data_IF_083305846717
#
_entry.id   IF_083305846717
#
_cell.length_a   1.000
_cell.length_b   1.000
_cell.length_c   1.000
_cell.angle_alpha   90.00
_cell.angle_beta   90.00
_cell.angle_gamma   90.00
#
_symmetry.space_group_name_H-M   'P 1'
#
loop_
_entity.id
_entity.type
_entity.pdbx_description
1 polymer ?
#
# COMPACT_ATOMS: atom_id res chain seq x y z
N UNK A 1 10.75 -43.49 30.92
CA UNK A 1 10.33 -44.06 29.36
C UNK A 1 9.23 -43.21 29.57
N UNK A 2 8.40 -42.29 30.21
CA UNK A 2 7.30 -41.21 29.73
C UNK A 2 7.39 -39.74 29.10
N UNK A 3 8.99 -39.75 29.53
CA UNK A 3 8.84 -38.40 28.95
C UNK A 3 9.72 -38.04 27.35
N UNK A 4 9.81 -39.04 27.12
CA UNK A 4 10.46 -39.30 25.05
C UNK A 4 8.99 -39.33 24.52
N UNK A 5 7.94 -39.76 25.15
CA UNK A 5 6.59 -39.57 23.83
C UNK A 5 5.71 -38.66 24.34
N UNK A 6 6.21 -37.44 25.37
CA UNK A 6 5.39 -35.54 25.07
C UNK A 6 6.27 -35.11 24.36
N UNK A 7 7.42 -35.07 24.20
CA UNK A 7 8.82 -34.39 23.14
C UNK A 7 8.23 -34.34 21.77
N UNK A 8 7.92 -36.14 21.41
CA UNK A 8 7.71 -36.35 19.57
C UNK A 8 6.39 -36.03 19.48
N UNK A 9 5.31 -35.86 20.39
CA UNK A 9 4.24 -35.32 20.16
C UNK A 9 3.66 -33.77 19.94
N UNK A 10 4.73 -33.43 20.56
CA UNK A 10 4.57 -31.62 20.69
C UNK A 10 4.98 -31.21 19.06
N UNK A 11 6.25 -32.32 19.12
CA UNK A 11 6.55 -31.55 17.75
C UNK A 11 5.47 -32.34 16.24
N UNK A 12 4.78 -33.18 16.22
CA UNK A 12 4.21 -33.94 15.37
C UNK A 12 3.25 -32.54 15.23
N UNK A 13 2.34 -32.24 16.43
CA UNK A 13 1.79 -31.39 16.04
C UNK A 13 1.71 -30.00 15.99
N UNK A 14 2.96 -29.16 15.91
CA UNK A 14 3.54 -28.43 15.64
C UNK A 14 3.68 -28.29 13.76
N UNK A 15 4.66 -29.65 13.22
CA UNK A 15 4.35 -29.85 12.10
C UNK A 15 3.30 -29.85 10.85
N UNK A 16 2.22 -30.76 11.58
CA UNK A 16 1.01 -30.80 10.82
C UNK A 16 0.39 -29.66 10.77
N UNK A 17 0.08 -28.86 11.85
CA UNK A 17 -0.62 -27.36 11.77
C UNK A 17 0.20 -26.82 10.88
N UNK A 18 1.43 -26.69 10.40
CA UNK A 18 2.31 -25.64 9.54
C UNK A 18 2.04 -26.33 8.83
N UNK A 19 1.72 -27.63 8.26
CA UNK A 19 1.96 -28.17 6.83
C UNK A 19 0.38 -27.73 6.06
N UNK A 20 -1.01 -28.05 7.22
CA UNK A 20 -1.98 -27.45 7.24
C UNK A 20 -1.94 -26.15 6.57
N UNK A 21 -1.08 -25.21 7.39
CA UNK A 21 -1.30 -23.63 7.19
C UNK A 21 -0.11 -23.19 5.87
N UNK A 22 0.02 -24.36 5.18
CA UNK A 22 0.79 -23.87 3.77
C UNK A 22 -0.12 -24.69 2.30
N UNK A 23 -1.01 -25.73 2.69
CA UNK A 23 -1.58 -26.27 1.59
C UNK A 23 -2.96 -25.34 1.13
N UNK A 24 -2.88 -23.87 1.34
CA UNK A 24 -4.30 -22.95 1.13
C UNK A 24 -3.36 -22.12 0.78
N UNK A 25 -2.33 -21.60 0.08
CA UNK A 25 -1.35 -20.15 0.17
C UNK A 25 -1.82 -20.22 -1.41
N UNK A 26 -2.00 -18.83 -1.74
CA UNK A 26 -1.78 -18.29 -3.07
C UNK A 26 -0.62 -17.49 -3.43
N UNK A 27 0.27 -18.59 -3.88
CA UNK A 27 1.48 -17.33 -4.32
C UNK A 27 1.25 -17.33 -5.73
N UNK A 28 1.71 -15.47 -6.12
CA UNK A 28 1.82 -14.75 -6.91
C UNK A 28 3.16 -14.63 -7.53
N UNK A 29 4.21 -15.34 -8.45
CA UNK A 29 5.53 -14.59 -8.80
C UNK A 29 4.82 -13.62 -10.16
N UNK A 30 5.19 -12.87 -10.39
CA UNK A 30 5.20 -12.01 -11.51
C UNK A 30 6.59 -12.01 -12.72
N UNK A 31 6.76 -11.64 -13.49
CA UNK A 31 7.51 -11.19 -14.55
C UNK A 31 7.64 -10.09 -15.31
N UNK A 32 6.05 -9.72 -15.22
CA UNK A 32 5.84 -8.47 -15.41
C UNK A 32 5.22 -7.50 -14.50
N UNK A 33 5.28 -6.27 -14.77
CA UNK A 33 4.24 -5.21 -13.89
C UNK A 33 3.01 -5.79 -13.78
N UNK A 34 2.19 -5.80 -12.83
CA UNK A 34 1.03 -7.05 -12.39
C UNK A 34 -0.12 -5.86 -11.83
N UNK A 35 -0.83 -6.13 -12.14
CA UNK A 35 -2.57 -5.82 -11.00
C UNK A 35 -3.37 -6.37 -10.59
N UNK A 36 -3.62 -6.87 -9.89
CA UNK A 36 -4.68 -7.08 -8.97
C UNK A 36 -5.58 -7.05 -7.88
N UNK A 37 -6.58 -7.64 -7.76
CA UNK A 37 -7.65 -7.45 -6.60
C UNK A 37 -7.29 -8.61 -5.75
N UNK A 38 -6.99 -7.87 -4.46
CA UNK A 38 -7.37 -9.33 -2.99
C UNK A 38 -8.67 -9.41 -2.93
N UNK A 39 -9.26 -10.46 -2.25
CA UNK A 39 -10.65 -11.29 -1.50
C UNK A 39 -11.16 -10.01 -0.96
N UNK A 40 -10.78 -8.94 -0.52
CA UNK A 40 -11.44 -8.21 0.57
C UNK A 40 -11.85 -6.64 -0.08
N UNK A 41 -11.00 -6.85 -1.69
CA UNK A 41 -11.29 -6.05 -2.33
C UNK A 41 -10.58 -4.77 -2.60
N UNK A 42 -9.40 -4.80 -1.67
CA UNK A 42 -7.88 -4.14 -1.66
C UNK A 42 -7.06 -4.59 -3.45
N UNK A 43 -6.69 -3.62 -3.79
CA UNK A 43 -6.04 -3.75 -4.85
C UNK A 43 -4.24 -3.29 -4.95
N UNK A 44 -3.56 -4.41 -5.43
CA UNK A 44 -2.08 -4.35 -5.20
C UNK A 44 -1.37 -4.30 -6.75
N UNK A 45 -0.66 -3.39 -7.28
CA UNK A 45 0.17 -3.17 -8.23
C UNK A 45 1.58 -3.96 -8.13
N UNK A 46 1.62 -4.73 -8.28
CA UNK A 46 3.30 -5.65 -8.26
C UNK A 46 4.06 -5.44 -9.23
N UNK A 47 5.44 -4.80 -8.81
CA UNK A 47 6.62 -4.77 -9.99
C UNK A 47 7.28 -5.88 -10.23
N UNK A 48 7.53 -6.39 -11.48
CA UNK A 48 8.16 -7.40 -11.98
C UNK A 48 9.19 -8.23 -11.15
N UNK A 49 9.22 -9.30 -10.79
CA UNK A 49 10.32 -10.04 -10.10
C UNK A 49 9.80 -10.11 -8.75
N UNK A 50 8.59 -9.83 -8.11
CA UNK A 50 8.18 -9.70 -6.74
C UNK A 50 7.19 -10.96 -6.96
N UNK A 51 7.21 -11.39 -5.40
CA UNK A 51 6.28 -12.38 -5.06
C UNK A 51 5.58 -11.78 -3.87
N UNK A 52 4.09 -12.45 -4.36
CA UNK A 52 2.77 -12.07 -3.38
C UNK A 52 2.01 -12.93 -2.21
N UNK A 53 2.18 -13.63 -1.64
CA UNK A 53 1.48 -14.91 -0.82
C UNK A 53 0.65 -14.13 -0.24
N UNK A 54 -0.56 -15.24 -0.16
CA UNK A 54 -1.76 -14.66 0.64
C UNK A 54 -2.94 -15.87 0.62
N UNK A 55 -3.40 -16.43 1.56
CA UNK A 55 -3.92 -17.37 2.21
C UNK A 55 -6.14 -16.87 1.68
N UNK A 56 -6.67 -17.49 1.04
CA UNK A 56 -7.61 -17.01 0.19
C UNK A 56 -8.74 -17.16 1.35
N UNK A 57 -8.89 -17.98 1.62
CA UNK A 57 -9.91 -18.69 2.78
C UNK A 57 -9.98 -17.82 3.82
N UNK A 58 -9.12 -17.58 4.40
CA UNK A 58 -8.45 -16.79 5.70
C UNK A 58 -8.87 -15.40 5.67
N UNK A 59 -9.04 -14.70 4.15
CA UNK A 59 -8.55 -13.26 4.09
C UNK A 59 -10.08 -12.45 4.58
N UNK A 60 -11.20 -13.59 4.57
CA UNK A 60 -12.29 -12.79 5.96
C UNK A 60 -12.14 -12.67 7.17
N UNK A 61 -11.15 -13.59 7.89
CA UNK A 61 -10.43 -13.03 9.09
C UNK A 61 -9.74 -12.53 9.41
N UNK A 62 -8.64 -12.59 8.24
CA UNK A 62 -6.91 -12.22 8.40
C UNK A 62 -6.83 -11.58 7.23
N UNK A 63 -6.32 -10.47 7.64
CA UNK A 63 -6.03 -9.49 6.10
C UNK A 63 -4.41 -10.03 5.55
N UNK A 64 -4.18 -10.87 5.82
CA UNK A 64 -2.31 -11.34 5.89
C UNK A 64 -1.78 -11.55 4.10
N UNK A 65 -0.79 -10.95 4.00
CA UNK A 65 -0.15 -11.18 2.96
C UNK A 65 1.75 -11.02 2.91
N UNK A 66 2.28 -11.46 2.74
CA UNK A 66 3.45 -12.01 2.59
C UNK A 66 4.19 -11.21 0.91
N UNK A 67 5.37 -10.45 1.34
CA UNK A 67 5.75 -9.52 0.30
C UNK A 67 7.15 -9.92 -0.05
N UNK A 68 7.80 -10.51 -1.31
CA UNK A 68 9.20 -10.49 -1.16
C UNK A 68 8.93 -9.98 -2.95
N UNK A 69 9.57 -8.80 -2.65
CA UNK A 69 9.59 -7.39 -3.72
C UNK A 69 8.92 -6.39 -3.58
N UNK A 70 8.61 -5.85 -4.47
CA UNK A 70 7.87 -4.40 -4.31
C UNK A 70 6.69 -4.31 -4.97
N UNK A 71 5.46 -3.47 -4.20
CA UNK A 71 4.07 -3.39 -4.13
C UNK A 71 3.68 -2.05 -3.56
N UNK A 72 2.78 -1.58 -4.80
CA UNK A 72 1.89 -0.25 -4.21
C UNK A 72 0.37 -1.21 -3.81
N UNK A 73 0.06 -0.66 -2.50
CA UNK A 73 -1.16 -1.51 -2.06
C UNK A 73 -2.23 -0.54 -1.99
N UNK A 74 -3.45 -0.56 -2.25
CA UNK A 74 -4.65 0.63 -2.51
C UNK A 74 -5.51 -0.19 -1.66
N UNK A 75 -5.44 -0.64 -0.14
CA UNK A 75 -6.03 -1.40 0.82
C UNK A 75 -7.85 -0.84 1.27
N UNK A 76 -8.53 -1.39 0.99
CA UNK A 76 -9.97 -1.57 1.37
C UNK A 76 -10.37 -0.73 3.32
N UNK A 77 -10.68 0.06 3.74
CA UNK A 77 -10.84 0.48 4.93
C UNK A 77 -11.47 -0.52 5.61
N UNK A 78 -11.53 -1.29 6.68
CA UNK A 78 -11.91 -1.50 7.54
C UNK A 78 -11.13 -1.86 8.94
N UNK A 79 -11.82 -0.70 9.91
CA UNK A 79 -10.98 -0.46 11.55
C UNK A 79 -11.29 -1.56 12.21
N UNK A 80 -11.82 -2.95 11.69
CA UNK A 80 -11.82 -3.96 12.63
C UNK A 80 -11.21 -5.39 12.25
N UNK A 81 -10.75 -5.00 10.88
CA UNK A 81 -9.57 -6.07 10.29
C UNK A 81 -8.65 -5.37 9.94
N UNK A 82 -7.20 -4.81 10.62
CA UNK A 82 -5.71 -4.78 10.24
C UNK A 82 -5.76 -5.34 8.71
N UNK A 83 -5.34 -4.98 7.93
CA UNK A 83 -4.51 -5.68 6.25
C UNK A 83 -2.82 -5.24 7.21
N UNK A 84 -2.19 -6.35 6.65
CA UNK A 84 -0.73 -6.66 7.61
C UNK A 84 0.18 -7.43 6.12
N UNK A 85 0.96 -6.48 5.82
CA UNK A 85 2.15 -6.70 5.29
C UNK A 85 3.26 -7.44 5.76
N UNK A 86 3.52 -8.65 5.63
CA UNK A 86 5.05 -9.42 6.27
C UNK A 86 6.24 -9.34 4.97
N UNK A 87 7.11 -9.17 5.72
CA UNK A 87 8.15 -8.76 5.00
C UNK A 87 9.44 -9.72 5.67
N UNK A 88 10.35 -9.99 5.22
CA UNK A 88 11.50 -11.09 5.93
C UNK A 88 12.20 -10.18 7.28
N UNK A 89 11.91 -8.59 7.31
CA UNK A 89 12.18 -7.84 8.07
C UNK A 89 11.38 -7.46 9.51
N UNK A 90 10.26 -7.14 8.92
CA UNK A 90 9.31 -5.70 9.40
C UNK A 90 7.90 -6.23 8.88
N UNK A 91 6.96 -5.55 9.93
CA UNK A 91 5.44 -5.92 8.99
C UNK A 91 5.25 -4.61 8.86
N UNK A 92 4.24 -3.96 8.44
CA UNK A 92 3.74 -3.39 7.74
C UNK A 92 1.81 -3.54 7.58
N UNK A 93 1.16 -2.67 8.90
CA UNK A 93 -0.08 -2.88 9.15
C UNK A 93 -0.47 -1.47 8.80
N UNK A 94 -2.21 -2.13 8.39
CA UNK A 94 -3.03 -0.59 8.03
C UNK A 94 -4.54 -1.13 8.53
N UNK A 95 -5.52 -0.25 8.51
CA UNK A 95 -6.50 -0.23 8.10
C UNK A 95 -7.11 0.22 7.02
N UNK A 96 -6.65 1.09 6.14
CA UNK A 96 -7.38 1.50 5.28
C UNK A 96 -6.25 3.04 4.50
N UNK A 97 -5.59 2.38 3.73
CA UNK A 97 -4.34 2.85 3.30
C UNK A 97 -3.51 2.82 1.80
N UNK A 98 -3.28 3.80 1.33
CA UNK A 98 -2.33 3.75 -0.04
C UNK A 98 -1.14 4.19 0.32
N UNK A 99 -0.26 3.05 -0.50
CA UNK A 99 0.97 3.11 0.17
C UNK A 99 2.09 1.98 -0.57
N UNK A 100 2.91 2.06 -0.62
CA UNK A 100 4.45 0.88 -1.41
C UNK A 100 5.26 0.28 0.10
N UNK A 101 5.71 -0.51 -0.60
CA UNK A 101 6.87 -1.34 0.43
C UNK A 101 7.77 -2.10 -0.82
N UNK A 102 9.11 -1.57 -0.74
CA UNK A 102 9.45 -2.50 -0.93
C UNK A 102 10.94 -2.84 -0.60
N UNK A 103 11.22 -4.24 -1.32
CA UNK A 103 12.13 -5.47 -0.34
C UNK A 103 13.46 -5.52 -1.24
N UNK A 104 13.30 -5.29 -2.31
CA UNK A 104 14.16 -5.32 -3.52
C UNK A 104 15.85 -4.95 -3.35
N UNK A 105 15.65 -3.96 -1.85
CA UNK A 105 17.27 -3.60 -1.52
C UNK A 105 17.95 -4.72 -0.82
N UNK A 106 19.30 -4.40 -1.34
CA UNK A 106 19.98 -5.45 -0.76
C UNK A 106 20.16 -5.24 1.02
N UNK A 107 20.57 -6.50 1.77
CA UNK A 107 20.89 -6.89 2.99
C UNK A 107 19.59 -6.53 3.58
N UNK A 108 18.12 -7.10 3.33
CA UNK A 108 17.17 -7.01 4.19
C UNK A 108 16.42 -5.68 4.59
N UNK A 109 17.07 -4.48 3.69
CA UNK A 109 16.39 -3.31 3.59
C UNK A 109 14.79 -3.02 3.19
N UNK A 110 13.89 -2.81 4.17
CA UNK A 110 12.49 -2.45 3.61
C UNK A 110 12.23 -0.92 3.59
N UNK A 111 11.73 -0.65 2.31
CA UNK A 111 11.19 0.79 2.26
C UNK A 111 9.76 0.98 2.15
N UNK A 112 9.21 1.63 2.96
CA UNK A 112 8.00 2.01 2.85
C UNK A 112 7.39 3.40 3.00
N UNK A 113 6.40 3.80 1.78
CA UNK A 113 6.31 5.22 1.63
C UNK A 113 4.70 5.24 1.69
N UNK A 114 4.32 6.17 2.15
CA UNK A 114 2.79 5.95 2.86
C UNK A 114 2.45 7.80 1.93
N UNK A 115 1.45 7.18 1.18
CA UNK A 115 0.76 8.10 0.34
C UNK A 115 -0.70 8.89 1.07
N UNK A 116 -1.66 7.50 1.46
CA UNK A 116 -2.75 8.31 2.15
C UNK A 116 -2.91 7.10 3.43
N UNK A 117 -3.37 7.79 4.65
CA UNK A 117 -4.11 6.88 5.96
C UNK A 117 -3.05 7.05 6.89
N UNK A 118 -2.98 5.79 7.02
CA UNK A 118 -1.80 5.77 8.12
C UNK A 118 -1.10 4.06 8.54
N UNK A 119 0.09 4.16 8.72
CA UNK A 119 0.81 2.65 8.91
C UNK A 119 1.56 2.65 10.44
N UNK A 120 1.57 1.65 10.72
CA UNK A 120 2.55 1.04 11.94
C UNK A 120 3.00 -0.05 11.72
N UNK A 121 4.69 0.32 11.65
CA UNK A 121 5.61 -0.68 11.38
C UNK A 121 5.80 -1.20 12.25
N UNK A 122 5.91 -2.51 12.16
CA UNK A 122 5.95 -3.58 13.18
C UNK A 122 7.25 -4.40 13.45
N UNK A 123 7.67 -4.99 14.31
CA UNK A 123 8.69 -5.86 14.32
C UNK A 123 8.12 -7.52 13.69
N UNK A 124 9.57 -8.37 13.38
CA UNK A 124 8.43 -9.79 12.74
C UNK A 124 7.92 -10.11 13.97
N UNK A 125 7.71 -10.06 15.27
CA UNK A 125 6.93 -10.63 15.87
C UNK A 125 5.71 -9.86 16.23
N UNK A 126 5.34 -8.46 15.73
CA UNK A 126 4.29 -7.86 15.50
C UNK A 126 4.44 -6.80 16.86
N UNK A 127 5.53 -6.42 17.47
CA UNK A 127 5.65 -4.99 17.83
C UNK A 127 5.56 -3.75 17.28
N UNK A 128 4.70 -3.00 17.84
CA UNK A 128 4.60 -1.81 17.05
C UNK A 128 6.36 -0.90 17.36
N UNK A 129 6.55 -0.30 16.37
CA UNK A 129 7.93 -0.09 16.72
C UNK A 129 7.70 1.77 15.97
N UNK A 130 6.83 1.75 14.96
CA UNK A 130 6.54 3.40 14.39
C UNK A 130 5.13 3.34 14.06
N UNK A 131 4.75 5.02 13.97
CA UNK A 131 3.62 5.43 13.40
C UNK A 131 4.09 6.42 12.21
N UNK A 132 3.60 6.15 11.07
CA UNK A 132 4.00 7.11 10.03
C UNK A 132 2.89 7.56 9.50
N UNK A 133 3.20 8.56 8.61
CA UNK A 133 2.33 9.62 8.68
C UNK A 133 2.07 10.16 6.69
N UNK A 134 1.32 10.52 6.06
CA UNK A 134 1.17 10.96 4.60
C UNK A 134 2.56 11.41 4.82
N UNK A 135 3.19 11.25 3.37
CA UNK A 135 3.81 11.94 2.88
C UNK A 135 5.74 11.62 3.35
N UNK A 136 5.53 10.42 4.46
CA UNK A 136 7.13 9.93 4.64
C UNK A 136 7.27 8.83 4.17
N UNK A 137 8.46 8.36 4.02
CA UNK A 137 8.84 6.74 3.83
C UNK A 137 10.00 6.87 4.90
N UNK A 138 9.53 5.38 5.26
CA UNK A 138 10.30 4.74 5.97
C UNK A 138 11.65 3.87 4.99
N UNK A 139 12.68 3.91 5.74
CA UNK A 139 14.00 2.79 5.60
C UNK A 139 14.59 2.34 6.94
N UNK A 140 13.78 0.74 6.47
CA UNK A 140 14.02 -0.23 7.54
C UNK A 140 15.18 -0.73 7.38
N UNK A 141 16.09 -0.34 7.99
CA UNK A 141 17.42 -2.13 7.97
C UNK A 141 17.87 -2.20 9.40
N UNK A 142 16.65 -2.75 9.99
CA UNK A 142 16.84 -3.59 11.63
C UNK A 142 16.46 -2.68 12.51
N UNK A 143 15.90 -3.15 13.44
CA UNK A 143 15.39 -2.68 14.92
C UNK A 143 15.89 -1.32 15.55
N UNK A 144 16.85 -1.23 15.56
CA UNK A 144 18.02 -0.46 15.78
C UNK A 144 18.10 0.66 14.65
N UNK A 145 17.91 1.08 13.61
CA UNK A 145 18.09 1.42 12.85
C UNK A 145 16.90 2.20 11.73
N UNK A 146 16.38 2.20 11.82
CA UNK A 146 15.19 3.27 11.14
C UNK A 146 15.09 5.02 11.15
N UNK A 147 15.39 4.64 9.57
CA UNK A 147 15.17 6.25 9.19
C UNK A 147 14.13 6.78 8.54
N UNK A 148 13.37 7.65 8.89
CA UNK A 148 12.33 8.88 8.29
C UNK A 148 12.16 9.81 7.44
N UNK A 149 12.12 9.88 6.05
CA UNK A 149 12.17 10.78 5.33
C UNK A 149 10.76 11.33 4.67
N UNK A 150 10.84 13.03 4.59
CA UNK A 150 9.78 13.40 4.02
C UNK A 150 10.03 13.21 2.34
N UNK A 151 9.07 13.13 1.50
CA UNK A 151 9.03 12.86 0.37
C UNK A 151 6.97 13.41 -0.24
N UNK A 152 7.03 13.64 -1.21
CA UNK A 152 5.77 13.77 -2.39
C UNK A 152 5.40 12.44 -2.57
N UNK A 153 4.58 11.63 -1.58
CA UNK A 153 5.01 10.14 -1.96
C UNK A 153 3.48 10.07 -3.31
N UNK A 154 2.54 10.84 -3.56
CA UNK A 154 1.93 10.88 -4.71
C UNK A 154 2.62 10.85 -6.51
N UNK A 155 3.45 11.82 -6.22
CA UNK A 155 4.51 12.17 -7.19
C UNK A 155 5.38 10.56 -7.38
N UNK A 156 5.99 10.66 -6.14
CA UNK A 156 6.97 9.21 -6.34
C UNK A 156 6.49 7.98 -6.92
N UNK A 157 5.08 7.52 -6.39
CA UNK A 157 4.18 6.33 -6.95
C UNK A 157 3.65 6.76 -8.37
N UNK A 158 3.29 8.06 -9.24
CA UNK A 158 3.42 8.01 -10.23
C UNK A 158 4.50 7.66 -10.85
N UNK A 159 5.87 8.74 -10.81
CA UNK A 159 6.80 7.55 -11.38
C UNK A 159 7.09 6.56 -11.50
N UNK A 160 6.78 5.48 -10.44
CA UNK A 160 7.01 4.27 -9.86
C UNK A 160 6.04 3.36 -10.85
N UNK A 161 4.85 3.85 -10.78
CA UNK A 161 3.88 2.98 -11.42
C UNK A 161 3.64 3.54 -13.00
N UNK A 162 3.78 4.48 -13.25
CA UNK A 162 3.01 5.03 -14.14
C UNK A 162 2.17 5.88 -14.28
N UNK A 163 1.14 5.26 -13.00
CA UNK A 163 -0.75 5.64 -12.68
C UNK A 163 -0.41 6.03 -11.52
N UNK A 164 -0.90 6.87 -11.25
CA UNK A 164 -1.43 6.90 -9.38
C UNK A 164 -3.23 6.68 -9.70
N UNK A 165 -4.19 6.56 -8.40
CA UNK A 165 -5.47 6.60 -8.15
C UNK A 165 -5.47 7.56 -6.94
N UNK A 166 -5.85 8.55 -6.58
CA UNK A 166 -6.11 9.39 -5.14
C UNK A 166 -7.27 8.87 -4.97
N UNK A 167 -7.76 7.91 -4.16
CA UNK A 167 -9.15 7.54 -3.92
C UNK A 167 -9.76 8.46 -3.25
N UNK A 168 -10.78 8.61 -3.16
CA UNK A 168 -12.11 9.68 -2.12
C UNK A 168 -11.32 10.69 -1.06
N UNK A 169 -10.56 11.37 -1.96
CA UNK A 169 -9.65 12.30 -1.32
C UNK A 169 -10.61 13.73 -1.55
N UNK A 170 -10.28 14.85 -0.76
CA UNK A 170 -10.70 16.35 -1.01
C UNK A 170 -10.14 17.36 -2.40
N UNK A 171 -10.89 17.72 -2.99
CA UNK A 171 -10.61 17.99 -4.32
C UNK A 171 -9.39 18.75 -4.05
N UNK A 172 -9.01 19.69 -3.17
CA UNK A 172 -7.69 20.54 -2.72
C UNK A 172 -6.67 19.69 -2.50
N UNK A 173 -6.84 18.70 -2.24
CA UNK A 173 -5.85 17.48 -2.17
C UNK A 173 -5.43 16.59 -3.96
N UNK A 174 -6.16 16.66 -4.60
CA UNK A 174 -5.96 16.51 -6.09
C UNK A 174 -5.24 17.03 -6.69
N UNK A 175 -6.17 18.69 -6.51
CA UNK A 175 -5.22 19.98 -7.08
C UNK A 175 -3.89 20.42 -6.74
N UNK A 176 -3.90 19.96 -5.68
CA UNK A 176 -2.32 20.29 -4.97
C UNK A 176 -1.24 19.45 -5.81
N UNK A 177 -1.82 17.59 -5.79
CA UNK A 177 -0.63 16.74 -6.42
C UNK A 177 -0.39 17.56 -7.78
N UNK A 178 -1.75 18.03 -8.66
CA UNK A 178 -1.63 17.96 -10.23
C UNK A 178 -1.32 18.92 -10.13
N UNK A 179 -1.06 20.27 -9.90
CA UNK A 179 -0.32 21.48 -9.81
C UNK A 179 0.97 21.27 -9.78
N UNK A 180 1.36 20.08 -8.78
CA UNK A 180 2.96 19.68 -8.54
C UNK A 180 3.00 18.87 -9.48
N UNK A 181 2.78 17.84 -10.31
CA UNK A 181 3.16 16.49 -11.33
C UNK A 181 3.24 17.78 -12.84
N UNK A 182 2.18 18.63 -13.03
CA UNK A 182 2.24 19.49 -14.11
C UNK A 182 3.06 20.80 -14.19
N UNK A 183 3.55 21.38 -13.09
CA UNK A 183 4.01 22.48 -12.88
C UNK A 183 3.15 24.05 -12.87
N UNK A 184 1.98 23.53 -13.14
CA UNK A 184 0.79 24.61 -13.27
C UNK A 184 0.09 24.99 -12.20
N UNK A 185 -0.87 26.41 -11.87
CA UNK A 185 -2.01 26.54 -11.07
C UNK A 185 -3.48 26.44 -11.95
N UNK A 186 -4.14 25.42 -10.54
CA UNK A 186 -5.10 25.30 -11.17
C UNK A 186 -6.45 25.79 -10.33
N UNK A 187 -7.24 26.42 -11.25
CA UNK A 187 -8.36 27.17 -10.32
C UNK A 187 -9.68 26.46 -10.49
N UNK A 188 -10.31 26.38 -9.34
CA UNK A 188 -11.78 25.49 -9.01
C UNK A 188 -12.35 26.54 -8.46
N UNK A 189 -13.83 26.79 -8.95
CA UNK A 189 -14.80 26.95 -8.21
C UNK A 189 -15.51 25.95 -7.80
N UNK A 190 -15.26 26.04 -6.10
CA UNK A 190 -16.20 25.47 -5.41
C UNK A 190 -17.61 26.25 -4.97
N UNK A 191 -18.86 25.34 -4.96
CA UNK A 191 -19.78 25.99 -3.94
C UNK A 191 -19.49 26.42 -2.58
N UNK A 192 -19.71 27.72 -1.94
CA UNK A 192 -19.71 27.67 -0.45
C UNK A 192 -20.44 26.90 0.29
N UNK A 193 -19.35 26.41 1.10
CA UNK A 193 -20.23 25.06 2.04
C UNK A 193 -19.36 23.83 1.24
N UNK A 194 -19.12 23.60 0.46
CA UNK A 194 -18.76 22.51 -0.33
C UNK A 194 -17.41 21.60 -0.38
N UNK A 195 -17.32 20.54 0.29
CA UNK A 195 -15.96 20.12 -0.13
C UNK A 195 -16.65 18.94 -0.78
N UNK A 196 -16.02 18.58 -2.13
CA UNK A 196 -16.14 17.50 -2.98
C UNK A 196 -14.99 16.54 -2.54
N UNK A 197 -15.42 15.36 -2.29
CA UNK A 197 -14.50 14.01 -2.35
C UNK A 197 -14.67 13.44 -3.60
N UNK A 198 -13.69 13.43 -4.02
CA UNK A 198 -13.29 12.88 -5.26
C UNK A 198 -12.63 11.55 -5.10
N UNK A 199 -12.35 10.40 -6.08
CA UNK A 199 -11.92 9.43 -6.06
C UNK A 199 -11.19 9.99 -7.85
N UNK A 200 -9.88 10.03 -7.46
CA UNK A 200 -9.36 10.51 -9.22
C UNK A 200 -7.92 9.89 -9.83
N UNK A 201 -7.60 8.91 -10.81
CA UNK A 201 -6.41 8.90 -11.55
C UNK A 201 -6.09 9.11 -12.33
N UNK A 202 -5.03 9.03 -12.72
CA UNK A 202 -4.31 9.79 -14.00
C UNK A 202 -2.61 9.22 -14.30
N UNK A 203 -2.77 9.49 -15.33
CA UNK A 203 -1.20 8.46 -15.64
C UNK A 203 -0.25 9.29 -15.74
N UNK A 204 0.98 9.22 -15.91
CA UNK A 204 2.46 10.09 -16.22
C UNK A 204 2.21 9.75 -17.42
N UNK A 205 2.14 11.35 -18.36
CA UNK A 205 2.02 11.49 -20.01
C UNK A 205 0.86 11.88 -20.11
N UNK A 206 -0.41 11.46 -19.13
CA UNK A 206 -1.39 12.26 -19.90
C UNK A 206 -1.44 13.62 -19.85
N UNK A 207 -2.03 13.88 -21.13
CA UNK A 207 -2.10 15.68 -21.53
C UNK A 207 -2.88 16.44 -20.46
N UNK A 208 -1.97 17.64 -20.11
CA UNK A 208 -2.91 18.53 -18.97
C UNK A 208 -4.20 19.04 -18.97
N UNK A 209 -4.28 19.17 -19.87
CA UNK A 209 -5.99 19.78 -20.74
C UNK A 209 -6.91 18.80 -20.45
N UNK A 210 -6.55 17.04 -20.84
CA UNK A 210 -7.20 16.11 -20.55
C UNK A 210 -7.51 16.07 -19.21
N UNK A 211 -6.35 16.38 -18.03
CA UNK A 211 -6.75 15.76 -17.20
C UNK A 211 -7.60 16.84 -16.44
N UNK A 212 -7.45 18.14 -16.67
CA UNK A 212 -8.46 19.18 -16.29
C UNK A 212 -9.79 18.96 -16.45
N UNK A 213 -9.96 18.36 -17.98
CA UNK A 213 -11.68 18.09 -18.28
C UNK A 213 -12.63 16.97 -17.26
N UNK A 214 -10.98 15.92 -17.13
CA UNK A 214 -11.54 14.79 -16.61
C UNK A 214 -11.86 14.95 -15.27
N UNK A 215 -11.23 16.09 -14.58
CA UNK A 215 -11.16 16.19 -13.08
C UNK A 215 -12.37 17.38 -12.72
N UNK A 216 -12.98 18.37 -14.19
CA UNK A 216 -14.36 19.11 -14.09
C UNK A 216 -15.29 17.87 -14.19
N UNK A 217 -15.81 16.97 -14.58
CA UNK A 217 -16.41 15.92 -14.89
C UNK A 217 -16.27 15.50 -13.26
N UNK A 218 -15.45 14.90 -12.82
CA UNK A 218 -15.79 13.91 -12.06
C UNK A 218 -15.99 14.14 -10.23
N UNK A 219 -15.55 15.64 -10.52
CA UNK A 219 -15.74 16.91 -9.15
C UNK A 219 -17.01 17.57 -9.07
N UNK A 220 -17.49 17.98 -10.70
CA UNK A 220 -18.60 18.41 -11.07
C UNK A 220 -18.74 19.93 -10.65
N UNK A 221 -17.16 20.62 -10.35
CA UNK A 221 -16.75 21.73 -10.32
C UNK A 221 -16.44 22.37 -11.79
N UNK A 222 -16.33 24.02 -11.68
CA UNK A 222 -15.61 24.31 -12.71
C UNK A 222 -13.85 24.47 -12.26
N UNK A 223 -13.01 23.58 -13.14
CA UNK A 223 -11.74 23.37 -13.42
C UNK A 223 -11.48 24.08 -14.31
N UNK A 224 -10.43 24.85 -14.26
CA UNK A 224 -9.65 25.59 -15.16
C UNK A 224 -8.11 26.01 -15.11
N UNK A 225 -7.15 25.59 -16.17
CA UNK A 225 -5.85 26.18 -16.15
C UNK A 225 -5.77 28.06 -15.71
N UNK A 226 -5.14 28.37 -14.95
CA UNK A 226 -4.57 29.62 -14.86
C UNK A 226 -3.73 29.88 -15.98
N UNK A 227 -4.17 30.95 -16.90
CA UNK A 227 -3.57 31.55 -18.21
C UNK A 227 -1.97 32.04 -17.80
#
# INVERSE_FOLDING_TARGET
AVVVGLFTWNHLWTSADEQILQQDMVCRQVTDDTHMILPDGSSVSLKAGSVLSYNPERFETERLVSLDGEACFDVRHDMYRPFVVKTESMNVKVLGTVFNVNTMRPGKIVETTLARGSIVIQDVKGEDLLFVRPGQQVIYEGSEDIKVNELRAWEYLLERYGTVTIPDAPLSEIVDVLERVYGRKIVVAIPEGVCPMVTFGFNKGDEYSEVIERLAIVSGCKVSALK
#
